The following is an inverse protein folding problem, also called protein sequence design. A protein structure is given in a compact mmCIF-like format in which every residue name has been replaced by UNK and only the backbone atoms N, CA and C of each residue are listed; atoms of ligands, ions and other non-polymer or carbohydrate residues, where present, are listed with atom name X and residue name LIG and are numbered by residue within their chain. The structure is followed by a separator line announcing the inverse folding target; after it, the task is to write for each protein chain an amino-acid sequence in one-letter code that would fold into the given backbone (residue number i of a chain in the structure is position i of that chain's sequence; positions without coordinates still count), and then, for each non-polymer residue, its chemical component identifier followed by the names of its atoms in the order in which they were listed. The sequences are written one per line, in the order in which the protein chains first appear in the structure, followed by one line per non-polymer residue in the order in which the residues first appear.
data_IF_762874372631
#
_entry.id   IF_762874372631
#
_cell.length_a   1.000
_cell.length_b   1.000
_cell.length_c   1.000
_cell.angle_alpha   90.00
_cell.angle_beta   90.00
_cell.angle_gamma   90.00
#
_symmetry.space_group_name_H-M   'P 1'
#
loop_
_entity.id
_entity.type
_entity.pdbx_description
1 polymer ?
#
# COMPACT_ATOMS: atom_id res chain seq x y z
N UNK A 1 -11.81 12.17 -30.73
CA UNK A 1 -10.50 13.25 -30.64
C UNK A 1 -9.66 12.54 -29.83
N UNK A 2 -8.30 12.01 -29.87
CA UNK A 2 -7.40 11.68 -29.07
C UNK A 2 -6.83 12.85 -28.14
N UNK A 3 -7.05 12.02 -26.84
CA UNK A 3 -6.81 13.55 -25.69
C UNK A 3 -5.65 14.35 -25.52
N UNK A 4 -4.88 13.95 -26.63
CA UNK A 4 -3.68 14.75 -26.54
C UNK A 4 -3.69 16.34 -26.78
N UNK A 5 -4.98 16.31 -26.95
CA UNK A 5 -5.49 17.86 -27.56
C UNK A 5 -5.77 18.35 -26.18
N UNK A 6 -6.09 17.66 -25.42
CA UNK A 6 -6.02 18.19 -23.62
C UNK A 6 -4.99 19.10 -23.18
N UNK A 7 -4.04 17.97 -23.45
CA UNK A 7 -2.69 18.61 -22.95
C UNK A 7 -2.41 19.48 -23.54
N UNK A 8 -2.29 19.61 -25.07
CA UNK A 8 -2.03 21.03 -25.69
C UNK A 8 -2.95 21.81 -25.42
N UNK A 9 -4.07 22.11 -25.09
CA UNK A 9 -5.14 23.21 -24.55
C UNK A 9 -4.24 23.83 -23.06
N UNK A 10 -3.87 22.54 -22.33
CA UNK A 10 -3.17 23.28 -20.85
C UNK A 10 -1.89 23.52 -21.27
N UNK A 11 -1.45 23.55 -22.20
CA UNK A 11 0.54 24.00 -22.46
C UNK A 11 1.03 23.11 -21.99
N UNK A 12 0.64 21.66 -22.18
CA UNK A 12 1.96 20.80 -21.66
C UNK A 12 2.30 20.22 -23.13
N UNK A 13 3.03 20.12 -23.47
CA UNK A 13 4.00 19.50 -24.32
C UNK A 13 4.29 17.99 -23.71
N UNK A 14 3.70 16.72 -24.39
CA UNK A 14 3.87 15.46 -23.51
C UNK A 14 5.14 14.91 -24.02
N UNK A 15 5.52 15.76 -24.80
CA UNK A 15 7.12 14.89 -25.70
C UNK A 15 8.75 15.73 -24.92
N UNK A 16 8.56 16.99 -24.47
CA UNK A 16 9.86 17.81 -23.81
C UNK A 16 9.09 18.31 -22.93
N UNK A 17 8.11 18.24 -21.77
CA UNK A 17 7.96 18.85 -20.54
C UNK A 17 8.78 18.02 -19.62
N UNK A 18 9.32 18.66 -18.82
CA UNK A 18 10.25 17.99 -17.79
C UNK A 18 9.33 17.70 -16.66
N UNK A 19 9.88 16.97 -15.81
CA UNK A 19 9.03 16.65 -14.45
C UNK A 19 8.67 17.57 -13.74
N UNK A 20 7.57 17.09 -13.20
CA UNK A 20 6.73 17.97 -12.67
C UNK A 20 6.99 18.15 -10.75
N UNK A 21 6.94 19.54 -9.61
CA UNK A 21 7.33 19.09 -8.53
C UNK A 21 5.73 18.77 -7.97
N UNK A 22 5.84 18.02 -7.17
CA UNK A 22 5.10 17.34 -6.12
C UNK A 22 4.72 17.54 -5.02
N UNK A 23 5.54 18.64 -4.62
CA UNK A 23 5.62 19.24 -3.14
C UNK A 23 4.30 19.18 -2.35
N UNK A 24 3.37 20.19 -2.83
CA UNK A 24 2.07 20.42 -2.06
C UNK A 24 1.21 19.29 -2.19
N UNK A 25 1.67 18.30 -3.35
CA UNK A 25 0.65 16.88 -2.78
C UNK A 25 1.57 16.24 -2.03
N UNK A 26 2.66 15.98 -1.44
CA UNK A 26 3.40 15.59 -1.16
C UNK A 26 3.32 15.92 0.77
N UNK A 27 2.99 17.12 0.87
CA UNK A 27 2.72 18.07 2.02
C UNK A 27 1.06 17.47 2.01
N UNK A 28 0.15 17.24 1.14
CA UNK A 28 -1.41 16.93 1.53
C UNK A 28 -1.37 15.76 1.62
N UNK A 29 -0.60 14.40 1.34
CA UNK A 29 -0.63 13.16 1.96
C UNK A 29 0.22 12.86 3.14
N UNK A 30 0.87 13.83 3.50
CA UNK A 30 1.25 13.85 5.15
C UNK A 30 0.37 13.88 5.67
N UNK A 31 -0.67 15.22 5.55
CA UNK A 31 -1.63 15.86 6.05
C UNK A 31 -2.96 14.67 6.36
N UNK A 32 -2.98 13.78 5.23
CA UNK A 32 -4.10 13.49 4.98
C UNK A 32 -3.75 11.51 6.15
N UNK A 33 -2.48 11.14 5.57
CA UNK A 33 -2.20 10.17 6.54
C UNK A 33 -1.92 10.45 7.70
N UNK A 34 -1.53 11.58 8.31
CA UNK A 34 -1.31 11.63 9.39
C UNK A 34 -2.88 11.98 10.10
N UNK A 35 -3.83 12.44 9.95
CA UNK A 35 -4.84 12.79 10.45
C UNK A 35 -6.17 11.22 10.59
N UNK A 36 -5.49 10.11 9.12
CA UNK A 36 -5.52 8.57 8.93
C UNK A 36 -5.22 7.99 10.07
N UNK A 37 -3.82 8.47 10.56
CA UNK A 37 -3.17 7.51 11.99
C UNK A 37 -3.48 7.99 13.11
N UNK A 38 -4.01 9.44 13.43
CA UNK A 38 -4.81 10.06 14.80
C UNK A 38 -5.84 9.35 14.75
N UNK A 39 -7.22 8.95 13.25
CA UNK A 39 -8.32 8.48 14.19
C UNK A 39 -7.76 6.79 14.26
N UNK A 40 -7.00 6.08 13.86
CA UNK A 40 -6.56 4.48 14.01
C UNK A 40 -5.80 4.47 15.48
N UNK A 41 -4.93 5.41 15.68
CA UNK A 41 -5.04 5.38 17.24
C UNK A 41 -5.78 5.81 18.63
N UNK A 42 -7.14 6.59 18.20
CA UNK A 42 -7.99 6.84 19.17
C UNK A 42 -9.19 5.96 19.06
N UNK A 43 -9.01 5.23 17.86
CA UNK A 43 -10.27 3.81 18.02
C UNK A 43 -10.08 2.82 19.01
N UNK A 44 -11.49 3.30 20.28
CA UNK A 44 -11.49 2.37 21.10
C UNK A 44 -11.25 0.96 21.59
N UNK A 45 -11.42 -0.04 20.30
CA UNK A 45 -11.70 -1.14 19.81
C UNK A 45 -10.77 -1.86 19.25
N UNK A 46 -9.19 -1.71 19.19
CA UNK A 46 -8.39 -2.16 18.45
C UNK A 46 -7.69 -1.44 17.00
N UNK A 47 -8.10 -0.52 16.94
CA UNK A 47 -7.82 0.55 15.69
C UNK A 47 -6.55 -0.56 14.17
N UNK A 48 -6.17 0.04 14.29
CA UNK A 48 -5.21 -0.63 13.02
C UNK A 48 -5.12 -2.38 13.04
N UNK A 49 -4.74 -2.58 14.54
CA UNK A 49 -4.43 -4.15 14.66
C UNK A 49 -5.82 -5.23 14.57
N UNK A 50 -7.08 -4.17 14.64
CA UNK A 50 -8.26 -4.96 14.40
C UNK A 50 -8.68 -4.87 12.38
N UNK A 51 -8.94 -4.05 12.17
CA UNK A 51 -8.79 -3.60 10.53
C UNK A 51 -7.32 -4.57 10.27
N UNK A 52 -6.50 -4.65 10.52
CA UNK A 52 -5.87 -5.68 9.65
C UNK A 52 -5.64 -7.26 10.05
N UNK A 53 -5.94 -7.23 11.32
CA UNK A 53 -6.64 -8.90 11.65
C UNK A 53 -7.94 -8.96 10.66
N UNK A 54 -8.70 -8.58 10.47
CA UNK A 54 -9.96 -8.63 9.77
C UNK A 54 -9.24 -8.56 8.52
N UNK A 55 -8.55 -8.20 7.56
CA UNK A 55 -8.04 -8.05 6.19
C UNK A 55 -7.44 -9.42 6.31
N UNK A 56 -5.98 -9.95 6.85
CA UNK A 56 -5.76 -10.91 6.68
C UNK A 56 -7.12 -12.49 7.25
N UNK A 57 -7.91 -12.40 8.36
CA UNK A 57 -8.50 -13.53 8.15
C UNK A 57 -9.40 -13.70 7.20
N UNK A 58 -10.04 -13.09 6.71
CA UNK A 58 -10.45 -12.81 5.23
C UNK A 58 -9.93 -13.02 3.87
N UNK A 59 -8.49 -12.66 3.97
CA UNK A 59 -7.66 -13.54 2.78
C UNK A 59 -7.31 -14.81 3.04
N UNK A 60 -6.99 -15.10 4.10
CA UNK A 60 -6.78 -16.65 4.54
C UNK A 60 -8.24 -17.68 4.82
N UNK A 61 -9.29 -17.30 4.66
CA UNK A 61 -10.34 -17.75 4.78
C UNK A 61 -10.59 -19.14 3.58
N UNK A 62 -11.24 -20.18 3.97
CA UNK A 62 -10.83 -21.11 3.10
C UNK A 62 -9.03 -21.75 2.66
N UNK A 63 -8.43 -21.62 3.50
CA UNK A 63 -7.24 -21.99 2.96
C UNK A 63 -6.67 -23.16 4.53
N UNK A 64 -5.59 -23.77 4.05
CA UNK A 64 -5.26 -24.43 5.45
C UNK A 64 -4.89 -23.93 7.02
N UNK A 65 -4.70 -22.54 7.10
CA UNK A 65 -4.25 -21.43 8.22
C UNK A 65 -5.54 -21.81 8.74
N UNK A 66 -5.29 -22.03 10.30
CA UNK A 66 -6.50 -21.18 11.13
C UNK A 66 -6.39 -20.14 11.21
N UNK A 67 -7.39 -19.40 12.61
CA UNK A 67 -7.12 -18.32 12.68
C UNK A 67 -5.91 -17.46 12.84
N UNK A 68 -5.48 -16.66 12.01
CA UNK A 68 -4.40 -15.29 12.62
C UNK A 68 -4.32 -14.47 13.38
N UNK A 69 -4.07 -14.10 14.38
CA UNK A 69 -3.92 -13.45 15.63
C UNK A 69 -2.87 -12.61 15.46
N UNK A 70 -3.83 -11.40 14.93
CA UNK A 70 -2.67 -10.19 15.17
C UNK A 70 -1.73 -10.05 16.43
N UNK A 71 -0.69 -9.98 16.68
CA UNK A 71 0.12 -9.31 18.13
C UNK A 71 0.33 -8.16 18.04
N UNK A 72 1.55 -7.79 17.16
CA UNK A 72 1.75 -5.99 16.94
C UNK A 72 1.56 -5.28 15.50
N UNK A 73 1.58 -4.22 15.47
CA UNK A 73 1.29 -3.68 14.67
C UNK A 73 2.15 -2.24 14.52
N UNK A 74 2.95 -1.51 13.69
CA UNK A 74 3.38 -0.34 13.79
C UNK A 74 3.39 -0.59 12.14
N UNK A 75 2.61 0.75 12.16
CA UNK A 75 2.13 1.11 10.83
C UNK A 75 3.23 2.43 10.26
N UNK A 76 4.13 2.40 10.92
CA UNK A 76 5.17 3.62 10.79
C UNK A 76 5.06 5.12 11.08
N UNK A 77 6.00 6.08 10.95
CA UNK A 77 5.62 7.93 11.02
C UNK A 77 5.97 8.77 9.72
N UNK A 78 6.70 7.91 8.86
CA UNK A 78 6.90 8.44 7.18
C UNK A 78 5.62 8.86 6.79
N UNK A 79 5.89 9.43 5.12
CA UNK A 79 4.93 9.40 4.48
C UNK A 79 5.57 8.83 3.20
N UNK A 80 4.97 8.70 2.37
CA UNK A 80 5.25 8.35 0.69
C UNK A 80 5.72 10.09 -0.07
N UNK A 81 6.11 10.06 -0.70
CA UNK A 81 7.26 10.53 -1.64
C UNK A 81 6.47 10.31 -2.92
N UNK A 82 6.12 11.43 -3.60
CA UNK A 82 5.63 11.43 -4.75
C UNK A 82 6.96 12.46 -5.50
N UNK A 83 7.32 11.36 -6.70
CA UNK A 83 8.50 12.52 -7.34
C UNK A 83 8.20 12.01 -8.84
N UNK A 84 9.17 12.52 -10.02
CA UNK A 84 9.31 12.76 -11.30
C UNK A 84 8.18 12.46 -12.03
N UNK A 85 6.45 13.11 -11.32
CA UNK A 85 5.40 13.16 -12.35
C UNK A 85 5.31 13.45 -13.69
N UNK A 86 5.25 12.72 -14.49
CA UNK A 86 5.10 13.24 -15.95
C UNK A 86 3.61 12.70 -16.81
N UNK A 87 3.25 13.96 -17.74
CA UNK A 87 2.44 12.82 -18.42
C UNK A 87 2.92 12.48 -20.11
N UNK A 88 2.73 11.16 -20.29
CA UNK A 88 2.76 10.16 -20.91
C UNK A 88 1.85 9.98 -22.14
N UNK A 89 2.15 9.70 -23.18
CA UNK A 89 0.99 8.75 -24.36
C UNK A 89 0.85 7.45 -23.54
N UNK A 90 -0.46 7.17 -23.50
CA UNK A 90 -0.84 5.76 -23.34
C UNK A 90 -0.82 4.51 -24.28
N UNK A 91 -0.18 3.10 -24.48
CA UNK A 91 -0.39 2.40 -25.29
C UNK A 91 -2.09 2.33 -25.89
N UNK A 92 -2.79 2.35 -24.98
CA UNK A 92 -4.50 2.66 -26.01
C UNK A 92 -4.48 4.10 -26.89
N UNK A 93 -4.95 3.67 -27.59
CA UNK A 93 -5.04 4.63 -29.10
C UNK A 93 -5.20 5.94 -28.75
N UNK A 94 -4.03 7.30 -28.41
CA UNK A 94 -4.35 8.36 -28.30
C UNK A 94 -4.94 8.58 -26.49
N UNK A 95 -5.00 7.99 -25.91
CA UNK A 95 -4.79 8.22 -24.50
C UNK A 95 -3.70 9.15 -23.99
N UNK A 96 -3.88 9.39 -22.64
CA UNK A 96 -2.62 10.09 -22.04
C UNK A 96 -2.53 9.58 -20.78
N UNK A 97 -1.11 9.18 -19.98
CA UNK A 97 -0.77 8.33 -18.50
C UNK A 97 0.06 9.40 -17.64
N UNK A 98 -1.05 9.26 -16.47
CA UNK A 98 0.33 10.30 -15.88
C UNK A 98 0.94 9.09 -14.87
N UNK A 99 2.66 9.39 -14.99
CA UNK A 99 3.66 8.25 -14.36
C UNK A 99 4.20 8.90 -13.27
N UNK A 100 4.31 8.43 -12.18
CA UNK A 100 4.85 9.20 -10.84
C UNK A 100 5.57 8.00 -10.52
N UNK A 101 6.79 8.43 -9.68
CA UNK A 101 7.76 7.95 -8.81
C UNK A 101 7.03 7.92 -7.45
N UNK A 102 7.03 6.70 -6.70
CA UNK A 102 6.40 6.95 -5.25
C UNK A 102 7.70 6.03 -4.76
N UNK A 103 8.04 6.69 -3.51
CA UNK A 103 9.34 6.27 -2.52
C UNK A 103 8.47 6.30 -1.28
N UNK A 104 8.51 5.17 -0.28
CA UNK A 104 8.33 5.51 0.79
C UNK A 104 9.10 4.48 2.00
N UNK A 105 10.43 5.49 2.46
CA UNK A 105 11.35 4.76 3.42
C UNK A 105 10.74 4.89 4.90
N UNK A 106 10.33 4.18 5.70
CA UNK A 106 10.07 3.62 7.04
C UNK A 106 10.09 2.35 7.32
N UNK A 107 9.80 1.94 8.48
CA UNK A 107 9.63 0.71 9.12
C UNK A 107 8.52 0.41 10.00
N UNK A 108 7.73 -0.33 8.70
CA UNK A 108 6.74 -0.69 8.62
C UNK A 108 6.62 -2.49 10.01
N UNK A 109 5.91 -2.26 10.93
CA UNK A 109 6.05 -3.52 11.26
C UNK A 109 4.98 -4.90 11.57
N UNK A 110 4.71 -6.00 11.49
CA UNK A 110 3.35 -6.88 11.25
C UNK A 110 3.89 -7.88 12.01
N UNK A 111 3.40 -8.32 13.21
CA UNK A 111 3.38 -9.28 13.83
C UNK A 111 2.50 -10.43 14.10
N UNK A 112 2.30 -11.76 13.41
CA UNK A 112 1.17 -12.59 13.29
C UNK A 112 1.31 -13.77 13.91
N UNK A 113 0.72 -14.38 14.91
CA UNK A 113 0.48 -15.37 15.29
C UNK A 113 -0.41 -16.66 14.75
N UNK A 114 -0.31 -17.77 14.36
CA UNK A 114 -1.34 -18.65 13.85
C UNK A 114 -1.11 -19.72 14.16
N UNK A 115 -1.82 -21.04 13.73
CA UNK A 115 -1.94 -22.48 14.48
C UNK A 115 -2.72 -22.83 12.71
N UNK A 116 -1.03 -23.46 12.38
CA UNK A 116 -1.26 -24.11 11.27
C UNK A 116 -1.67 -25.72 11.48
N UNK A 117 -3.08 -26.20 11.19
CA UNK A 117 -3.38 -27.50 10.76
C UNK A 117 -2.07 -28.91 9.79
N UNK A 118 -1.90 -29.45 10.50
CA UNK A 118 -0.93 -30.52 9.70
C UNK A 118 -1.83 -31.53 9.28
N UNK A 119 -2.03 -32.08 7.91
CA UNK A 119 -2.92 -33.34 7.31
C UNK A 119 -2.05 -34.49 7.00
N UNK A 120 -0.51 -34.67 7.55
CA UNK A 120 0.16 -35.64 7.04
C UNK A 120 0.56 -36.42 8.24
N UNK A 121 0.91 -37.37 8.71
CA UNK A 121 0.18 -38.59 7.43
C UNK A 121 -1.26 -38.68 7.10
N UNK A 122 -1.98 -38.47 8.17
CA UNK A 122 -3.51 -38.47 8.24
C UNK A 122 -3.99 -37.06 8.42
N UNK A 123 -5.52 -36.67 8.08
CA UNK A 123 -6.16 -35.54 8.28
C UNK A 123 -6.21 -35.12 9.62
N UNK A 124 -6.11 -33.45 9.86
CA UNK A 124 -5.56 -32.91 11.38
C UNK A 124 -4.70 -33.88 12.42
N UNK A 125 -3.59 -34.32 11.95
CA UNK A 125 -2.47 -34.75 12.60
C UNK A 125 -2.00 -33.89 13.93
N UNK A 126 -1.61 -32.82 13.53
CA UNK A 126 -0.83 -31.70 14.41
C UNK A 126 -1.32 -30.67 14.07
N UNK A 127 -1.54 -29.86 15.58
CA UNK A 127 -1.33 -28.43 15.41
C UNK A 127 -0.49 -27.68 15.85
N UNK A 128 0.13 -27.04 14.82
CA UNK A 128 1.41 -26.18 15.21
C UNK A 128 1.23 -24.94 15.58
N UNK A 129 1.89 -23.83 16.73
CA UNK A 129 2.19 -22.75 16.66
C UNK A 129 2.95 -21.97 15.99
N UNK A 130 2.94 -21.01 15.37
CA UNK A 130 3.41 -20.40 14.51
C UNK A 130 3.28 -19.03 14.53
N UNK A 131 4.76 -18.06 14.85
CA UNK A 131 4.54 -16.48 15.01
C UNK A 131 5.44 -16.17 13.35
N UNK A 132 4.98 -15.36 13.02
CA UNK A 132 5.65 -14.79 12.06
C UNK A 132 5.75 -13.16 12.24
N UNK A 133 6.66 -12.31 11.83
CA UNK A 133 7.19 -11.38 11.88
C UNK A 133 7.63 -10.95 10.11
N UNK A 134 6.85 -9.54 10.12
CA UNK A 134 7.07 -8.85 8.85
C UNK A 134 7.74 -7.46 9.15
N UNK A 135 8.90 -6.75 8.75
CA UNK A 135 9.27 -5.51 8.43
C UNK A 135 9.15 -5.12 6.85
N UNK A 136 9.23 -3.96 6.65
CA UNK A 136 9.38 -3.38 5.62
C UNK A 136 10.16 -2.03 5.77
N UNK A 137 10.75 -1.87 5.10
CA UNK A 137 11.89 -0.52 5.11
C UNK A 137 11.75 0.25 4.34
N UNK A 138 11.58 -0.34 3.19
CA UNK A 138 11.50 0.47 1.85
C UNK A 138 10.19 -0.04 0.79
N UNK A 139 9.51 0.99 0.64
CA UNK A 139 8.59 0.53 -0.74
C UNK A 139 8.72 1.63 -1.53
N UNK A 140 9.20 1.13 -2.83
CA UNK A 140 9.65 2.14 -4.06
C UNK A 140 8.89 1.71 -5.38
N UNK A 141 8.27 2.27 -6.12
CA UNK A 141 7.72 1.96 -7.10
C UNK A 141 7.64 3.21 -8.78
N UNK A 142 6.87 2.94 -9.56
CA UNK A 142 6.24 3.50 -10.55
C UNK A 142 4.47 3.63 -10.85
N UNK A 143 3.95 4.41 -10.39
CA UNK A 143 2.73 4.28 -10.31
C UNK A 143 1.99 5.09 -11.91
N UNK A 144 1.15 4.41 -12.43
CA UNK A 144 0.94 4.84 -14.04
C UNK A 144 -1.06 4.74 -13.42
N UNK A 145 -1.53 6.02 -13.89
CA UNK A 145 -2.59 7.10 -12.98
C UNK A 145 -3.57 7.13 -14.94
#
# INVERSE_FOLDING_TARGET
VPPRHLAERAGYDVGAHAPESTDWVNVLLALALHGYREDLAAGNEGGARAAVEHILNAAVEGKTAGTLLVSTVDIGNAFPHLSDVRVRPSDEAGGLRIEAEIEYVDQIELSIETQLVVNYPRPRFAILPISLGLIIERLSGTVRL
#
